data_IF_534849458884
#
_entry.id   IF_534849458884
#
_cell.length_a   1.000
_cell.length_b   1.000
_cell.length_c   1.000
_cell.angle_alpha   90.00
_cell.angle_beta   90.00
_cell.angle_gamma   90.00
#
_symmetry.space_group_name_H-M   'P 1'
#
loop_
_entity.id
_entity.type
_entity.pdbx_description
1 polymer ?
#
# COMPACT_ATOMS: atom_id res chain seq x y z
N UNK A 1 -27.76 -6.96 -13.34
CA UNK A 1 -26.13 -6.98 -12.94
C UNK A 1 -25.49 -8.39 -13.26
N UNK A 2 -24.93 -9.17 -14.27
CA UNK A 2 -23.96 -10.25 -14.42
C UNK A 2 -23.51 -10.33 -12.72
N UNK A 3 -23.95 -11.20 -12.13
CA UNK A 3 -22.65 -11.58 -10.95
C UNK A 3 -21.94 -12.59 -11.33
N UNK A 4 -20.54 -11.69 -11.83
CA UNK A 4 -18.94 -12.24 -12.20
C UNK A 4 -19.09 -13.11 -10.93
N UNK A 5 -18.69 -14.43 -11.09
CA UNK A 5 -18.06 -15.27 -9.77
C UNK A 5 -16.90 -15.18 -9.79
N UNK A 6 -16.79 -14.91 -8.39
CA UNK A 6 -15.68 -14.15 -7.95
C UNK A 6 -14.74 -15.38 -7.68
N UNK A 7 -13.00 -14.87 -8.26
CA UNK A 7 -12.08 -15.74 -7.66
C UNK A 7 -11.95 -15.87 -6.30
N UNK A 8 -11.54 -16.99 -6.18
CA UNK A 8 -11.26 -17.11 -4.30
C UNK A 8 -10.13 -17.28 -4.17
N UNK A 9 -9.47 -16.42 -3.73
CA UNK A 9 -7.68 -16.76 -3.63
C UNK A 9 -7.46 -16.81 -2.28
N UNK A 10 -6.28 -17.79 -1.47
CA UNK A 10 -5.50 -17.63 -0.30
C UNK A 10 -4.88 -16.89 0.06
N UNK A 11 -5.05 -15.99 1.00
CA UNK A 11 -4.23 -14.81 1.35
C UNK A 11 -2.93 -14.59 1.22
N UNK A 12 -2.29 -15.99 1.19
CA UNK A 12 -0.74 -16.80 1.45
C UNK A 12 -0.37 -16.22 -0.19
N UNK A 13 -0.96 -17.01 -1.23
CA UNK A 13 -0.71 -16.80 -2.57
C UNK A 13 -0.99 -14.97 -2.81
N UNK A 14 -1.92 -13.94 -2.33
CA UNK A 14 -2.18 -12.97 -2.83
C UNK A 14 -0.76 -12.09 -2.31
N UNK A 15 -0.13 -12.63 -1.06
CA UNK A 15 1.25 -11.90 -0.64
C UNK A 15 1.86 -12.62 -1.41
N UNK A 16 2.04 -13.28 -1.65
CA UNK A 16 3.47 -14.20 -2.67
C UNK A 16 3.37 -12.96 -3.96
N UNK A 17 2.33 -13.07 -4.49
CA UNK A 17 2.36 -12.06 -5.54
C UNK A 17 2.61 -10.46 -5.31
N UNK A 18 1.62 -10.15 -4.51
CA UNK A 18 2.51 -8.80 -3.65
C UNK A 18 4.20 -9.37 -3.64
N UNK A 19 5.05 -9.99 -2.99
CA UNK A 19 5.91 -9.59 -2.67
C UNK A 19 6.91 -9.93 -4.43
N UNK A 20 6.31 -10.79 -5.25
CA UNK A 20 7.32 -10.54 -6.60
C UNK A 20 7.20 -9.46 -7.40
N UNK A 21 5.58 -8.62 -7.07
CA UNK A 21 5.52 -7.26 -7.79
C UNK A 21 6.15 -6.26 -7.07
N UNK A 22 6.95 -6.43 -6.04
CA UNK A 22 7.63 -5.07 -5.25
C UNK A 22 9.38 -5.98 -5.57
N UNK A 23 9.20 -7.15 -5.65
CA UNK A 23 10.78 -7.28 -6.40
C UNK A 23 11.00 -7.00 -7.86
N UNK A 24 9.41 -6.73 -8.59
CA UNK A 24 10.05 -6.48 -10.05
C UNK A 24 9.75 -4.82 -10.00
N UNK A 25 9.36 -4.00 -8.91
CA UNK A 25 8.92 -2.66 -8.64
C UNK A 25 10.53 -1.95 -8.76
N UNK A 26 11.79 -2.75 -7.76
CA UNK A 26 12.73 -1.92 -7.20
C UNK A 26 13.72 -3.25 -8.04
N UNK A 27 14.21 -4.09 -8.63
CA UNK A 27 14.54 -4.64 -9.12
C UNK A 27 15.75 -3.94 -10.55
N UNK A 28 14.55 -3.59 -11.25
CA UNK A 28 15.31 -2.72 -12.62
C UNK A 28 15.57 -1.24 -12.17
N UNK A 29 15.04 -0.83 -10.74
CA UNK A 29 15.57 0.55 -10.69
C UNK A 29 17.20 0.30 -9.86
N UNK A 30 17.12 -0.80 -9.33
CA UNK A 30 19.04 -1.02 -8.58
C UNK A 30 19.51 -1.62 -9.47
N UNK A 31 18.91 -2.27 -9.96
CA UNK A 31 20.06 -3.24 -11.00
C UNK A 31 20.26 -2.80 -12.14
N UNK A 32 19.52 -1.51 -12.96
CA UNK A 32 19.36 -0.88 -14.19
C UNK A 32 19.12 -1.90 -15.26
N UNK A 33 18.12 -2.75 -15.06
CA UNK A 33 17.28 -3.47 -15.89
C UNK A 33 16.43 -2.87 -16.27
N UNK A 34 15.36 -3.26 -17.76
CA UNK A 34 14.75 -2.66 -19.17
C UNK A 34 13.35 -2.72 -17.56
N UNK A 35 12.97 -0.53 -17.78
CA UNK A 35 11.40 -0.45 -17.25
C UNK A 35 10.59 -1.16 -17.48
N UNK A 36 10.65 -1.94 -18.69
CA UNK A 36 8.87 -2.70 -18.40
C UNK A 36 8.55 -3.28 -17.38
N UNK A 37 9.67 -4.17 -16.93
CA UNK A 37 9.26 -5.22 -15.80
C UNK A 37 8.95 -3.91 -14.82
N UNK A 38 9.22 -2.90 -14.34
CA UNK A 38 8.78 -2.16 -13.35
C UNK A 38 7.50 -1.40 -13.57
N UNK A 39 7.21 -1.08 -14.80
CA UNK A 39 6.36 -0.40 -15.61
C UNK A 39 4.69 -1.32 -15.68
N UNK A 40 5.04 -2.56 -15.31
CA UNK A 40 4.33 -3.43 -15.59
C UNK A 40 4.02 -4.33 -14.20
N UNK A 41 4.79 -5.33 -13.71
CA UNK A 41 4.34 -6.19 -12.47
C UNK A 41 4.85 -5.14 -11.83
N UNK A 42 5.91 -4.30 -11.15
CA UNK A 42 6.15 -3.63 -10.36
C UNK A 42 5.08 -2.11 -9.85
N UNK A 43 4.29 -1.81 -11.10
CA UNK A 43 3.24 -1.29 -10.70
C UNK A 43 2.01 -1.70 -10.04
N UNK A 44 2.01 -3.08 -10.00
CA UNK A 44 0.83 -4.13 -9.19
C UNK A 44 1.34 -4.34 -7.83
N UNK A 45 2.37 -3.76 -7.27
CA UNK A 45 2.41 -3.52 -5.60
C UNK A 45 2.03 -2.74 -4.88
N UNK A 46 1.94 -1.68 -5.16
CA UNK A 46 1.37 -0.74 -4.52
C UNK A 46 -0.29 -1.43 -4.18
N UNK A 47 -0.94 -1.29 -4.73
CA UNK A 47 -2.39 -1.49 -4.77
C UNK A 47 -2.62 -2.90 -3.99
N UNK A 48 -1.75 -3.80 -4.88
CA UNK A 48 -1.87 -5.19 -4.02
C UNK A 48 -1.80 -5.53 -2.55
N UNK A 49 -0.40 -4.67 -2.19
CA UNK A 49 0.28 -4.40 -0.36
C UNK A 49 -1.35 -3.38 -0.21
N UNK A 50 -2.20 -2.47 -0.54
CA UNK A 50 -2.65 -1.77 0.26
C UNK A 50 -4.22 -2.32 0.05
N UNK A 51 -4.33 -3.27 -0.84
CA UNK A 51 -5.50 -4.18 -0.65
C UNK A 51 -5.75 -5.18 0.74
N UNK A 52 -4.35 -5.54 0.65
CA UNK A 52 -3.70 -6.96 1.96
C UNK A 52 -4.23 -6.01 2.84
N UNK A 53 -3.52 -4.33 3.33
CA UNK A 53 -3.49 -3.80 4.71
C UNK A 53 -5.06 -3.81 4.80
N UNK A 54 -5.90 -3.03 4.21
CA UNK A 54 -7.12 -2.56 4.07
C UNK A 54 -7.73 -3.63 5.08
N UNK A 55 -7.75 -5.17 4.06
CA UNK A 55 -8.45 -6.35 4.04
C UNK A 55 -7.98 -6.75 5.55
N UNK A 56 -6.26 -6.66 6.16
CA UNK A 56 -6.08 -7.02 7.59
C UNK A 56 -6.50 -5.96 8.43
N UNK A 57 -6.46 -5.12 8.34
CA UNK A 57 -7.01 -3.49 8.55
C UNK A 57 -8.23 -3.71 9.30
N UNK A 58 -9.76 -4.25 8.99
CA UNK A 58 -10.42 -4.30 8.87
C UNK A 58 -11.06 -6.04 9.84
N UNK A 59 -9.90 -7.05 9.71
CA UNK A 59 -10.06 -7.98 10.29
C UNK A 59 -9.19 -8.10 11.97
N UNK A 60 -8.52 -6.95 12.33
CA UNK A 60 -7.51 -6.64 13.30
C UNK A 60 -8.20 -5.93 14.20
N UNK A 61 -8.37 -6.41 15.68
CA UNK A 61 -8.58 -5.54 16.69
C UNK A 61 -7.50 -4.86 17.72
N UNK A 62 -6.32 -5.15 16.82
CA UNK A 62 -5.27 -4.53 17.78
C UNK A 62 -4.03 -3.58 16.48
N UNK A 63 -4.74 -3.02 16.50
CA UNK A 63 -4.03 -1.43 15.65
C UNK A 63 -2.47 -1.15 15.53
N UNK A 64 -2.37 -0.88 16.93
CA UNK A 64 -1.10 -0.43 17.86
C UNK A 64 0.17 -1.33 17.46
N UNK A 65 -0.60 -2.92 17.31
CA UNK A 65 0.68 -3.89 17.35
C UNK A 65 0.75 -3.93 15.62
N UNK A 66 -0.22 -3.25 14.85
CA UNK A 66 0.30 -3.35 13.21
C UNK A 66 1.11 -1.89 12.56
N UNK A 67 0.41 -0.83 13.36
CA UNK A 67 1.31 0.52 13.28
C UNK A 67 2.96 0.21 14.00
N UNK A 68 3.00 -0.29 15.03
CA UNK A 68 4.54 -0.57 15.81
C UNK A 68 5.32 -1.37 14.22
N UNK A 69 4.92 -2.25 13.96
CA UNK A 69 5.34 -3.08 12.75
C UNK A 69 6.11 -2.40 11.98
N UNK A 70 4.35 -1.69 11.23
CA UNK A 70 4.70 -0.81 10.17
C UNK A 70 6.21 0.44 10.38
N UNK A 71 5.93 0.38 11.45
CA UNK A 71 6.98 1.78 11.94
C UNK A 71 8.70 1.25 12.25
N UNK A 72 8.51 -0.09 12.98
CA UNK A 72 10.01 -0.41 13.22
C UNK A 72 10.50 -1.11 11.55
N UNK A 73 9.70 -1.61 10.71
CA UNK A 73 10.51 -2.67 9.28
C UNK A 73 10.23 -0.71 8.73
N UNK A 74 9.49 0.27 8.59
CA UNK A 74 9.62 1.32 7.91
C UNK A 74 11.20 2.11 8.11
N UNK A 75 11.39 2.09 9.34
CA UNK A 75 12.51 2.78 9.84
C UNK A 75 13.79 2.18 9.46
N UNK A 76 13.76 0.66 9.83
CA UNK A 76 14.77 -0.74 9.44
C UNK A 76 15.51 -0.08 7.58
N UNK A 77 14.22 -0.29 7.10
CA UNK A 77 14.13 -0.17 5.41
C UNK A 77 14.58 1.38 4.96
N UNK A 78 14.22 2.50 5.61
CA UNK A 78 14.90 3.84 5.23
C UNK A 78 16.10 3.49 5.69
N UNK A 79 16.76 2.85 6.82
CA UNK A 79 18.27 3.58 7.31
C UNK A 79 18.90 2.11 6.63
N UNK A 80 18.77 1.27 5.90
CA UNK A 80 19.31 0.62 4.56
C UNK A 80 19.34 0.96 3.66
N UNK A 81 18.17 1.45 3.03
CA UNK A 81 17.94 2.18 1.27
C UNK A 81 18.87 3.93 1.56
N UNK A 82 19.00 4.48 2.13
CA UNK A 82 19.38 6.00 2.65
C UNK A 82 21.00 5.89 2.07
N UNK A 83 21.81 5.19 2.74
CA UNK A 83 22.86 5.24 1.81
C UNK A 83 23.43 4.81 0.28
N UNK A 84 22.38 4.59 0.00
CA UNK A 84 22.25 4.31 -1.16
C UNK A 84 21.74 5.49 -2.20
N UNK A 85 20.77 5.62 -2.24
CA UNK A 85 19.26 6.16 -2.52
C UNK A 85 19.09 8.21 -2.13
N UNK A 86 20.05 8.14 -1.28
CA UNK A 86 20.18 9.75 -0.44
C UNK A 86 18.59 9.67 0.36
N UNK A 87 17.58 8.62 0.14
CA UNK A 87 16.63 9.64 0.40
C UNK A 87 15.46 8.84 1.96
N UNK A 88 14.74 9.04 2.54
CA UNK A 88 14.32 8.44 3.78
C UNK A 88 13.28 7.83 3.24
N UNK A 89 12.75 8.17 2.25
CA UNK A 89 10.99 7.82 1.47
C UNK A 89 11.02 6.33 1.44
N UNK A 90 9.55 5.83 2.47
CA UNK A 90 9.33 4.38 2.48
C UNK A 90 7.81 4.35 2.27
N UNK A 91 7.44 3.55 1.48
CA UNK A 91 5.77 2.75 1.09
C UNK A 91 5.68 2.48 2.45
N UNK A 92 6.12 2.00 3.53
CA UNK A 92 5.49 1.61 4.54
C UNK A 92 5.48 2.75 5.52
N UNK A 93 5.96 3.98 5.77
CA UNK A 93 5.15 5.18 6.29
C UNK A 93 3.98 5.69 5.48
N UNK A 94 3.67 5.39 3.88
CA UNK A 94 2.38 5.61 3.75
C UNK A 94 1.34 4.69 4.48
N UNK A 95 1.58 3.96 4.46
CA UNK A 95 0.13 2.81 5.01
C UNK A 95 0.30 3.10 6.52
N UNK A 96 1.48 3.32 7.27
CA UNK A 96 1.10 3.87 8.57
C UNK A 96 0.64 5.26 8.58
N UNK A 97 0.58 6.08 7.87
CA UNK A 97 0.19 7.06 8.11
C UNK A 97 -1.99 7.42 7.71
N UNK A 98 -1.54 6.36 6.78
CA UNK A 98 -2.98 6.57 6.18
C UNK A 98 -3.90 5.84 7.18
N UNK A 99 -3.67 4.52 7.47
CA UNK A 99 -3.66 3.71 8.93
C UNK A 99 -4.00 4.52 10.06
N UNK A 100 -3.28 5.40 10.81
CA UNK A 100 -3.50 6.35 11.86
C UNK A 100 -4.69 7.29 11.36
N UNK A 101 -4.45 8.13 10.55
CA UNK A 101 -6.11 8.96 9.97
C UNK A 101 -7.17 7.88 10.02
N UNK A 102 -7.13 6.86 9.63
CA UNK A 102 -8.26 6.16 9.30
C UNK A 102 -8.92 5.95 10.61
N UNK A 103 -7.63 4.92 11.74
CA UNK A 103 -7.92 4.63 13.00
C UNK A 103 -8.79 6.69 14.06
N UNK A 104 -8.08 7.68 13.46
CA UNK A 104 -8.22 8.72 14.04
C UNK A 104 -9.73 9.29 13.39
N UNK A 105 -10.27 8.46 12.39
CA UNK A 105 -11.64 8.89 11.88
C UNK A 105 -12.69 8.31 12.63
N UNK A 106 -11.85 6.95 12.48
CA UNK A 106 -13.49 5.66 13.45
C UNK A 106 -12.98 6.28 14.77
N UNK A 107 -12.44 6.69 15.44
CA UNK A 107 -12.66 7.30 16.67
C UNK A 107 -13.48 8.07 16.79
N UNK A 108 -12.96 9.40 15.78
CA UNK A 108 -13.86 11.30 15.73
C UNK A 108 -15.08 10.89 15.47
N UNK A 109 -15.47 9.64 14.45
CA UNK A 109 -16.91 9.57 14.12
C UNK A 109 -18.03 8.84 15.10
N UNK A 110 -17.11 7.89 16.22
CA UNK A 110 -17.83 7.53 16.63
C UNK A 110 -18.33 8.25 18.23
N UNK A 111 -17.45 9.02 18.55
CA UNK A 111 -17.46 10.03 19.81
C UNK A 111 -18.27 11.53 19.54
N UNK A 112 -18.08 12.04 19.09
CA UNK A 112 -18.76 13.11 17.94
C UNK A 112 -19.56 13.31 17.02
N UNK A 113 -20.77 13.17 17.31
CA UNK A 113 -22.19 13.65 16.45
C UNK A 113 -22.32 14.74 15.71
N UNK A 114 -21.65 15.97 15.88
CA UNK A 114 -21.25 16.95 15.46
C UNK A 114 -20.44 16.55 13.50
N UNK A 115 -21.39 17.10 12.23
CA UNK A 115 -20.25 16.58 11.18
C UNK A 115 -19.22 17.89 11.27
N UNK A 116 -19.43 19.08 11.94
CA UNK A 116 -18.66 20.33 11.69
C UNK A 116 -17.25 19.94 13.09
N UNK A 117 -17.69 19.55 14.05
CA UNK A 117 -16.33 19.18 14.74
C UNK A 117 -16.02 17.89 14.12
N UNK A 118 -16.71 16.83 13.80
CA UNK A 118 -15.36 16.00 13.21
C UNK A 118 -14.73 16.27 11.90
N UNK A 119 -15.21 17.12 11.51
CA UNK A 119 -14.89 18.37 10.24
C UNK A 119 -13.30 19.04 10.63
N UNK A 120 -13.65 19.51 11.82
CA UNK A 120 -12.82 20.57 12.30
C UNK A 120 -11.46 19.27 12.59
N UNK A 121 -11.62 18.22 13.51
CA UNK A 121 -10.84 17.39 14.56
C UNK A 121 -9.98 17.13 13.34
N UNK A 122 -10.65 16.10 11.80
CA UNK A 122 -9.79 15.59 11.14
C UNK A 122 -9.17 16.77 10.25
N UNK A 123 -9.69 17.84 9.97
CA UNK A 123 -8.71 18.80 9.08
C UNK A 123 -7.60 18.99 9.71
N UNK A 124 -7.42 19.14 11.51
CA UNK A 124 -6.79 19.44 12.14
C UNK A 124 -5.51 17.90 11.78
N UNK A 125 -6.03 16.96 12.22
CA UNK A 125 -5.13 15.68 12.23
C UNK A 125 -4.38 15.69 11.17
N UNK A 126 -5.12 16.07 9.70
CA UNK A 126 -4.75 15.79 8.35
C UNK A 126 -3.62 16.88 8.14
N UNK A 127 -4.00 17.91 8.50
CA UNK A 127 -2.76 19.43 8.82
C UNK A 127 -1.19 18.65 9.43
N UNK A 128 -1.74 17.79 10.47
CA UNK A 128 -0.79 17.82 11.47
C UNK A 128 0.40 16.26 10.69
N UNK A 129 -0.41 15.28 9.84
CA UNK A 129 0.14 14.43 9.08
C UNK A 129 0.81 14.66 8.11
N UNK A 130 0.14 16.26 7.52
CA UNK A 130 0.99 16.58 5.95
C UNK A 130 1.92 16.32 6.18
N UNK A 131 2.74 16.96 6.61
CA UNK A 131 4.58 16.72 6.48
C UNK A 131 5.07 15.39 6.15
N UNK A 132 4.22 14.13 7.19
CA UNK A 132 4.79 13.04 7.19
C UNK A 132 4.39 12.21 6.36
N UNK A 133 3.23 12.50 5.56
CA UNK A 133 2.67 11.73 4.37
C UNK A 133 3.31 12.40 3.42
N UNK A 134 3.85 13.67 2.93
CA UNK A 134 4.73 13.91 1.60
C UNK A 134 5.79 13.62 1.59
N UNK A 135 6.50 12.96 2.70
CA UNK A 135 7.68 12.63 2.92
C UNK A 135 7.73 11.04 2.73
N UNK A 136 6.42 10.49 2.66
CA UNK A 136 6.55 9.14 2.32
C UNK A 136 7.03 8.83 0.41
N UNK A 137 6.75 7.77 0.81
CA UNK A 137 7.29 7.44 -1.02
C UNK A 137 5.99 7.64 -1.88
N UNK A 138 4.97 7.36 -1.57
CA UNK A 138 3.64 7.69 -2.50
C UNK A 138 2.72 8.92 -2.53
N UNK A 139 3.30 9.19 -1.08
CA UNK A 139 2.97 10.77 -0.83
C UNK A 139 0.99 10.56 -0.66
N UNK A 140 0.44 11.72 -1.35
CA UNK A 140 -0.73 12.09 -0.72
C UNK A 140 -1.72 11.22 -2.11
N UNK A 141 -0.94 10.91 -3.40
CA UNK A 141 -1.55 10.12 -4.01
C UNK A 141 -1.79 8.17 -3.11
N UNK A 142 -0.55 7.74 -2.66
CA UNK A 142 -1.16 6.74 -1.95
C UNK A 142 -1.37 6.81 -0.89
N UNK A 143 -1.83 7.69 0.35
CA UNK A 143 -2.54 8.10 0.94
C UNK A 143 -4.32 8.52 1.17
N UNK A 144 -4.12 9.08 -0.40
CA UNK A 144 -5.55 9.12 -1.27
C UNK A 144 -6.13 8.08 -1.61
N UNK A 145 -5.28 6.93 -2.18
CA UNK A 145 -5.44 5.59 -2.77
C UNK A 145 -6.22 4.90 -1.41
N UNK A 146 -5.62 4.66 -0.41
CA UNK A 146 -5.89 3.93 0.28
C UNK A 146 -7.27 4.23 1.64
N UNK A 147 -7.43 6.06 1.64
CA UNK A 147 -8.98 6.24 2.16
C UNK A 147 -9.59 5.05 1.00
N UNK A 148 -9.84 5.85 -0.14
CA UNK A 148 -10.70 5.40 -1.38
C UNK A 148 -10.93 3.91 -1.01
N UNK A 149 -10.29 3.27 -0.85
CA UNK A 149 -10.42 2.05 -0.86
C UNK A 149 -10.85 1.52 0.36
N UNK A 150 -10.53 1.95 1.81
CA UNK A 150 -10.99 1.70 2.73
C UNK A 150 -12.42 1.93 2.79
N UNK A 151 -13.14 3.30 2.14
CA UNK A 151 -14.66 3.87 1.85
C UNK A 151 -15.11 2.73 0.93
N UNK A 152 -14.71 2.42 0.30
CA UNK A 152 -15.01 1.33 -0.92
C UNK A 152 -15.47 0.29 -0.14
N UNK A 153 -14.53 -0.29 0.41
CA UNK A 153 -14.86 -1.43 1.58
C UNK A 153 -16.02 -1.14 2.36
N UNK A 154 -16.21 -0.37 2.96
CA UNK A 154 -17.04 -0.06 4.14
C UNK A 154 -18.63 0.07 3.55
N UNK A 155 -18.35 1.10 2.24
CA UNK A 155 -19.80 1.17 1.61
C UNK A 155 -19.73 0.84 0.31
N UNK A 156 -19.39 -0.31 -0.70
CA UNK A 156 -19.60 -0.13 -1.81
C UNK A 156 -20.85 0.41 -2.74
N UNK A 157 -20.51 1.31 -3.25
CA UNK A 157 -21.28 2.10 -3.77
C UNK A 157 -20.53 2.84 -5.58
N UNK A 158 -21.09 3.40 -6.25
CA UNK A 158 -20.86 3.86 -7.71
C UNK A 158 -19.70 4.98 -6.96
N UNK A 159 -20.11 6.41 -6.27
CA UNK A 159 -19.13 7.23 -5.33
C UNK A 159 -17.68 6.67 -5.06
N UNK A 160 -18.35 5.79 -4.56
CA UNK A 160 -16.69 5.05 -4.03
C UNK A 160 -15.80 4.38 -4.99
N UNK A 161 -16.44 3.23 -5.78
CA UNK A 161 -15.65 3.28 -6.57
C UNK A 161 -14.82 4.65 -7.61
N UNK A 162 -15.68 4.99 -7.90
CA UNK A 162 -15.06 5.97 -8.70
C UNK A 162 -13.65 6.61 -8.40
N UNK A 163 -13.83 7.15 -6.70
CA UNK A 163 -12.99 7.39 -6.30
C UNK A 163 -11.54 6.63 -6.23
N UNK A 164 -11.88 5.02 -5.89
CA UNK A 164 -10.77 4.02 -5.70
C UNK A 164 -10.42 4.30 -7.33
N UNK A 165 -10.36 4.25 -8.56
CA UNK A 165 -10.34 3.86 -10.10
C UNK A 165 -9.80 5.93 -10.20
N UNK A 166 -9.85 6.76 -9.92
CA UNK A 166 -9.32 7.81 -9.82
C UNK A 166 -7.73 8.29 -9.06
N UNK A 167 -8.32 7.75 -8.03
CA UNK A 167 -6.99 7.83 -6.87
C UNK A 167 -5.64 7.18 -7.62
N UNK A 168 -6.42 5.40 -8.36
CA UNK A 168 -5.47 4.58 -8.41
C UNK A 168 -4.88 5.06 -9.82
N UNK A 169 -5.10 6.07 -10.61
CA UNK A 169 -4.93 6.42 -11.56
C UNK A 169 -3.58 7.37 -11.72
N UNK A 170 -3.81 8.15 -10.25
CA UNK A 170 -3.04 9.16 -9.93
C UNK A 170 -1.63 8.56 -8.89
N UNK A 171 -2.02 7.12 -8.74
CA UNK A 171 -0.51 6.58 -8.53
C UNK A 171 0.91 6.14 -9.20
N UNK A 172 0.25 6.41 -10.42
CA UNK A 172 1.37 6.03 -11.28
C UNK A 172 1.31 6.65 -13.07
N UNK A 173 1.07 8.19 -12.65
CA UNK A 173 0.94 9.13 -13.97
C UNK A 173 2.24 8.91 -14.86
N UNK A 174 3.18 8.38 -14.50
CA UNK A 174 4.56 8.37 -15.83
C UNK A 174 4.39 7.86 -16.81
N UNK A 175 3.08 7.09 -17.22
CA UNK A 175 2.78 6.92 -18.50
C UNK A 175 1.36 5.75 -18.12
N UNK A 176 1.20 5.97 -19.68
CA UNK A 176 -0.08 5.05 -20.19
C UNK A 176 -0.16 3.87 -19.59
N UNK A 177 0.94 3.00 -19.74
CA UNK A 177 1.08 1.66 -19.68
C UNK A 177 1.24 1.19 -17.90
N UNK A 178 1.71 2.12 -17.30
CA UNK A 178 1.60 2.26 -15.38
C UNK A 178 0.25 2.23 -15.19
N UNK A 179 -0.62 3.28 -15.91
CA UNK A 179 -2.06 3.79 -15.68
C UNK A 179 -2.66 2.70 -15.91
N UNK A 180 -2.67 2.07 -16.79
CA UNK A 180 -3.39 0.76 -17.36
C UNK A 180 -2.72 -0.42 -16.47
N UNK A 181 -2.10 -0.80 -16.32
CA UNK A 181 -1.45 -1.94 -15.74
C UNK A 181 -2.19 -1.54 -13.63
N UNK A 182 -2.22 -0.46 -13.52
CA UNK A 182 -2.73 0.20 -11.88
C UNK A 182 -4.25 0.05 -12.27
N UNK A 183 -5.05 0.25 -13.19
CA UNK A 183 -6.46 0.45 -13.45
C UNK A 183 -6.76 -1.03 -13.47
N UNK A 184 -6.14 -1.99 -14.29
CA UNK A 184 -6.19 -3.85 -14.04
C UNK A 184 -6.07 -4.46 -13.27
N UNK A 185 -5.52 -4.07 -12.20
CA UNK A 185 -5.09 -5.05 -11.07
C UNK A 185 -6.11 -4.47 -10.17
N UNK A 186 -6.44 -3.27 -9.87
CA UNK A 186 -7.54 -2.75 -8.98
C UNK A 186 -8.91 -3.33 -9.06
N UNK A 187 -9.07 -2.91 -10.58
CA UNK A 187 -10.81 -3.62 -11.18
C UNK A 187 -10.58 -5.23 -10.92
N UNK A 188 -9.46 -5.90 -10.76
CA UNK A 188 -9.41 -7.35 -11.01
C UNK A 188 -9.53 -7.66 -9.05
N UNK A 189 -8.67 -6.84 -7.78
CA UNK A 189 -8.87 -6.89 -6.82
C UNK A 189 -10.26 -6.38 -6.41
N UNK A 190 -10.90 -5.65 -6.96
CA UNK A 190 -12.44 -5.45 -6.69
C UNK A 190 -13.13 -5.92 -7.26
N UNK A 191 -13.32 -6.25 -8.19
CA UNK A 191 -14.64 -7.21 -8.75
C UNK A 191 -14.28 -8.74 -8.66
N UNK A 192 -13.13 -9.34 -8.60
CA UNK A 192 -12.61 -10.75 -8.99
C UNK A 192 -12.64 -11.38 -8.33
N UNK A 193 -11.99 -11.32 -6.94
CA UNK A 193 -11.14 -11.31 -5.70
C UNK A 193 -11.14 -11.19 -5.09
N UNK A 194 -11.23 -12.60 -4.02
CA UNK A 194 -12.16 -12.24 -2.68
C UNK A 194 -10.70 -13.30 -1.65
N UNK A 195 -10.36 -12.63 -0.90
CA UNK A 195 -9.54 -13.14 0.44
C UNK A 195 -10.01 -14.16 1.27
N UNK A 196 -9.46 -15.49 0.54
CA UNK A 196 -10.04 -16.23 2.16
C UNK A 196 -9.07 -16.57 3.12
N UNK A 197 -9.33 -17.58 3.98
CA UNK A 197 -8.53 -17.93 5.22
C UNK A 197 -7.71 -17.14 5.43
N UNK A 198 -7.13 -17.46 6.53
CA UNK A 198 -5.60 -16.48 6.78
C UNK A 198 -4.40 -16.99 6.85
N UNK A 199 -3.19 -16.79 6.98
CA UNK A 199 -1.94 -16.52 6.40
C UNK A 199 -0.98 -17.32 7.19
N UNK A 200 -0.97 -18.75 6.49
CA UNK A 200 -0.17 -19.95 7.10
C UNK A 200 1.63 -20.00 6.70
N UNK A 201 1.60 -20.17 5.20
CA UNK A 201 2.69 -20.33 4.69
C UNK A 201 3.82 -18.71 5.38
N UNK A 202 3.06 -17.80 4.95
CA UNK A 202 3.98 -16.36 5.14
C UNK A 202 3.15 -16.14 6.96
N UNK A 203 3.80 -16.09 7.46
CA UNK A 203 3.95 -15.51 9.11
C UNK A 203 4.14 -13.79 8.72
N UNK A 204 3.61 -13.11 9.71
CA UNK A 204 3.56 -11.78 9.74
C UNK A 204 4.81 -11.33 9.36
N UNK A 205 5.42 -11.60 10.47
CA UNK A 205 7.21 -10.79 10.83
C UNK A 205 7.93 -10.99 9.16
N UNK A 206 7.87 -12.70 8.54
CA UNK A 206 8.33 -12.52 7.55
C UNK A 206 7.67 -11.97 6.07
N UNK A 207 6.50 -11.20 6.06
CA UNK A 207 6.28 -10.42 5.08
C UNK A 207 6.82 -8.92 5.36
N UNK A 208 6.85 -8.69 6.86
CA UNK A 208 7.21 -7.25 6.65
C UNK A 208 9.00 -7.58 6.60
N UNK A 209 9.68 -8.59 7.44
CA UNK A 209 11.22 -8.27 6.90
C UNK A 209 11.72 -8.51 5.22
N UNK A 210 10.69 -9.14 5.01
CA UNK A 210 11.15 -9.04 3.14
C UNK A 210 11.48 -8.08 2.18
N UNK A 211 10.75 -6.76 2.93
CA UNK A 211 11.17 -5.54 2.43
C UNK A 211 12.35 -5.05 2.66
N UNK A 212 12.84 -4.85 3.73
CA UNK A 212 14.15 -4.33 4.14
C UNK A 212 15.10 -5.71 3.30
N UNK A 213 15.21 -7.00 3.23
CA UNK A 213 15.75 -8.09 3.06
C UNK A 213 16.17 -8.15 1.50
N UNK A 214 14.75 -7.85 0.34
CA UNK A 214 15.07 -8.19 -0.34
C UNK A 214 15.83 -6.96 -0.98
N UNK A 215 15.63 -5.75 -0.79
CA UNK A 215 16.61 -4.79 -0.99
C UNK A 215 18.30 -4.71 -0.57
N UNK A 216 18.25 -5.11 0.55
CA UNK A 216 19.73 -5.31 0.81
C UNK A 216 20.19 -6.36 0.21
N UNK A 217 19.74 -7.19 -0.24
CA UNK A 217 19.79 -8.14 -1.26
C UNK A 217 20.46 -7.64 -3.11
N UNK A 218 19.37 -6.61 -3.07
CA UNK A 218 19.79 -6.05 -4.70
C UNK A 218 20.68 -5.49 -4.37
N UNK A 219 20.93 -4.62 -3.58
CA UNK A 219 22.04 -3.55 -3.18
C UNK A 219 23.61 -4.27 -3.55
N UNK A 220 23.21 -5.53 -2.47
CA UNK A 220 24.82 -6.83 -2.77
C UNK A 220 24.66 -6.80 -3.91
N UNK A 221 24.00 -7.37 -4.90
CA UNK A 221 24.10 -7.83 -6.19
C UNK A 221 24.72 -6.41 -6.92
N UNK A 222 24.24 -5.43 -6.49
CA UNK A 222 24.51 -4.37 -7.39
C UNK A 222 25.97 -3.83 -7.17
N UNK A 223 26.04 -4.33 -5.81
CA UNK A 223 27.61 -3.94 -5.90
C UNK A 223 28.83 -4.68 -6.03
N UNK A 224 28.59 -5.80 -6.36
CA UNK A 224 29.27 -7.17 -6.45
C UNK A 224 29.73 -7.08 -8.20
N UNK A 225 28.00 -6.84 -8.70
CA UNK A 225 28.35 -6.75 -10.64
C UNK A 225 28.13 -5.58 -10.76
N UNK A 226 28.67 -4.42 -10.18
CA UNK A 226 28.92 -2.94 -10.95
C UNK A 226 29.98 -2.14 -10.17
N UNK A 227 30.75 -2.69 -9.27
CA UNK A 227 32.15 -2.14 -8.91
C UNK A 227 32.95 -1.91 -9.77
#
# INVERSE_FOLDING_TARGET
MPTFRRLTIPVDVAKIFALIAMTADHAPKVLALPGIINDTLGRMAFPLFAFLIIQNYCRTHAFWKYAVRLGIFGVMTSLIVTPFDGTFKNVLFTFLWGLTFLVATEHICRRIRSFVWQAYWLSGILLALMPLILMSDYGLCGFSFLLALYAYRSLPNRINTVAVFLTAAFLNISGIVPVAVTLITVAGLIYRVRLQGGSRLIRWWGFYAYYPLHLVILYAIRTWCGG
#
